data_IF_689784653443
#
_entry.id   IF_689784653443
#
_cell.length_a   1.000
_cell.length_b   1.000
_cell.length_c   1.000
_cell.angle_alpha   90.00
_cell.angle_beta   90.00
_cell.angle_gamma   90.00
#
_symmetry.space_group_name_H-M   'P 1'
#
loop_
_entity.id
_entity.type
_entity.pdbx_description
1 polymer ?
#
# COMPACT_ATOMS: atom_id res chain seq x y z
N UNK A 1 -3.51 11.46 25.99
CA UNK A 1 -2.71 10.58 26.87
C UNK A 1 -2.25 9.07 26.40
N UNK A 2 -1.75 8.75 27.34
CA UNK A 2 -1.56 7.33 26.91
C UNK A 2 -2.50 6.28 26.63
N UNK A 3 -3.67 6.54 27.31
CA UNK A 3 -5.02 5.51 26.72
C UNK A 3 -5.67 5.96 25.55
N UNK A 4 -5.45 6.95 24.85
CA UNK A 4 -5.76 6.94 23.69
C UNK A 4 -5.05 6.18 22.75
N UNK A 5 -3.85 6.26 22.58
CA UNK A 5 -2.64 5.67 22.28
C UNK A 5 -3.03 4.33 22.29
N UNK A 6 -3.18 3.59 23.64
CA UNK A 6 -3.67 2.53 23.11
C UNK A 6 -4.56 2.12 22.80
N UNK A 7 -5.64 2.47 22.95
CA UNK A 7 -6.76 2.50 22.06
C UNK A 7 -7.09 2.17 20.74
N UNK A 8 -5.94 2.98 20.02
CA UNK A 8 -5.92 3.19 18.76
C UNK A 8 -4.93 2.16 18.42
N UNK A 9 -3.92 1.70 18.75
CA UNK A 9 -3.15 0.50 19.02
C UNK A 9 -4.20 -0.77 18.94
N UNK A 10 -5.13 -0.95 19.90
CA UNK A 10 -5.68 -2.06 20.02
C UNK A 10 -6.95 -2.48 18.67
N UNK A 11 -7.30 -0.80 18.68
CA UNK A 11 -8.22 -1.29 17.27
C UNK A 11 -7.49 -1.46 16.23
N UNK A 12 -6.21 -0.93 15.99
CA UNK A 12 -5.68 -1.32 14.39
C UNK A 12 -5.44 -3.18 14.77
N UNK A 13 -4.82 -3.61 15.90
CA UNK A 13 -4.64 -4.95 16.09
C UNK A 13 -5.68 -5.41 15.73
N UNK A 14 -7.37 -5.59 16.05
CA UNK A 14 -8.78 -5.93 16.12
C UNK A 14 -8.43 -6.05 14.84
N UNK A 15 -8.63 -4.59 13.81
CA UNK A 15 -9.09 -4.80 12.61
C UNK A 15 -7.88 -5.48 11.98
N UNK A 16 -6.76 -5.50 11.85
CA UNK A 16 -5.83 -6.41 11.02
C UNK A 16 -5.92 -7.76 11.50
N UNK A 17 -6.49 -8.67 12.39
CA UNK A 17 -6.37 -10.01 12.76
C UNK A 17 -7.99 -10.46 12.12
N UNK A 18 -8.85 -9.67 12.25
CA UNK A 18 -10.22 -9.53 10.94
C UNK A 18 -9.83 -9.80 9.63
N UNK A 19 -9.26 -8.51 9.11
CA UNK A 19 -8.33 -8.28 7.61
C UNK A 19 -8.15 -10.17 7.32
N UNK A 20 -7.00 -10.20 8.07
CA UNK A 20 -6.28 -11.15 7.79
C UNK A 20 -7.24 -13.03 7.69
N UNK A 21 -8.40 -12.80 8.72
CA UNK A 21 -9.40 -13.83 9.00
C UNK A 21 -10.54 -14.18 7.85
N UNK A 22 -10.42 -12.85 7.43
CA UNK A 22 -11.37 -12.72 5.61
C UNK A 22 -10.69 -13.10 5.08
N UNK A 23 -9.26 -12.90 4.92
CA UNK A 23 -8.08 -13.32 3.60
C UNK A 23 -8.01 -15.00 3.62
N UNK A 24 -8.12 -15.52 5.08
CA UNK A 24 -7.97 -16.98 5.22
C UNK A 24 -9.16 -17.65 4.65
N UNK A 25 -10.45 -17.13 5.11
CA UNK A 25 -11.58 -17.67 4.91
C UNK A 25 -12.29 -17.75 3.26
N UNK A 26 -11.52 -17.05 2.48
CA UNK A 26 -11.99 -16.75 1.19
C UNK A 26 -13.27 -15.60 1.66
N UNK A 27 -13.41 -15.33 2.72
CA UNK A 27 -15.00 -14.14 2.48
C UNK A 27 -14.52 -12.47 2.28
N UNK A 28 -13.14 -12.10 1.92
CA UNK A 28 -12.99 -11.05 1.43
C UNK A 28 -13.61 -11.13 -0.21
N UNK A 29 -14.27 -10.15 -0.28
CA UNK A 29 -15.38 -10.32 -1.95
C UNK A 29 -14.75 -8.51 -1.95
N UNK A 30 -13.98 -8.11 -3.06
CA UNK A 30 -13.55 -6.72 -3.85
C UNK A 30 -14.49 -6.37 -4.54
N UNK A 31 -15.04 -5.33 -3.88
CA UNK A 31 -15.84 -4.23 -5.18
C UNK A 31 -15.03 -3.36 -5.66
N UNK A 32 -14.80 -4.84 -7.15
CA UNK A 32 -13.94 -3.97 -8.31
C UNK A 32 -15.00 -2.47 -8.91
N UNK A 33 -14.80 -1.16 -9.11
CA UNK A 33 -15.63 -0.28 -9.67
C UNK A 33 -13.90 0.74 -10.15
N UNK A 34 -14.57 1.24 -11.15
CA UNK A 34 -13.60 2.35 -11.66
C UNK A 34 -12.59 3.54 -10.61
N UNK A 35 -11.81 3.04 -10.44
CA UNK A 35 -11.10 3.89 -9.27
C UNK A 35 -9.54 4.74 -9.66
N UNK A 36 -9.73 6.09 -9.12
CA UNK A 36 -8.79 6.98 -9.47
C UNK A 36 -7.79 6.73 -8.32
N UNK A 37 -6.27 6.16 -8.75
CA UNK A 37 -5.27 6.32 -7.56
C UNK A 37 -4.90 7.44 -7.01
N UNK A 38 -5.63 8.41 -7.73
CA UNK A 38 -5.13 9.80 -7.40
C UNK A 38 -5.76 10.13 -6.26
N UNK A 39 -7.28 9.91 -6.41
CA UNK A 39 -7.98 10.06 -4.82
C UNK A 39 -7.54 8.91 -3.65
N UNK A 40 -7.32 7.98 -4.22
CA UNK A 40 -6.80 7.06 -3.70
C UNK A 40 -5.42 7.07 -2.35
N UNK A 41 -4.89 7.65 -3.19
CA UNK A 41 -3.10 8.55 -2.55
C UNK A 41 -4.21 9.41 -1.56
N UNK A 42 -4.84 10.82 -2.35
CA UNK A 42 -4.96 11.57 -1.33
C UNK A 42 -5.73 11.14 -0.16
N UNK A 43 -6.62 10.12 0.06
CA UNK A 43 -7.12 9.40 1.49
C UNK A 43 -6.39 8.59 1.95
N UNK A 44 -5.57 8.06 1.84
CA UNK A 44 -4.09 7.74 2.70
C UNK A 44 -3.66 8.63 3.00
N UNK A 45 -3.45 9.79 1.99
CA UNK A 45 -2.05 10.52 2.98
C UNK A 45 -3.19 11.43 4.12
N UNK A 46 -4.74 11.77 4.23
CA UNK A 46 -4.98 11.71 4.50
C UNK A 46 -5.13 11.51 6.31
N UNK A 47 -5.36 10.21 5.90
CA UNK A 47 -5.73 8.96 6.96
C UNK A 47 -3.97 8.57 7.77
N UNK A 48 -2.84 9.15 6.90
CA UNK A 48 -1.88 9.26 8.01
C UNK A 48 -1.11 10.48 8.06
N UNK A 49 -1.98 11.26 8.18
CA UNK A 49 -1.59 12.93 8.30
C UNK A 49 -0.16 12.66 9.47
N UNK A 50 -1.14 12.34 10.82
CA UNK A 50 -0.41 12.94 11.92
C UNK A 50 0.91 11.40 12.26
N UNK A 51 0.89 10.33 11.63
CA UNK A 51 2.08 9.44 11.54
C UNK A 51 3.18 9.98 10.42
N UNK A 52 3.02 10.34 9.69
CA UNK A 52 4.16 11.07 8.40
C UNK A 52 4.21 12.78 9.18
N UNK A 53 3.87 13.48 10.17
CA UNK A 53 4.39 14.49 10.58
C UNK A 53 5.50 15.34 10.31
N UNK A 54 6.31 14.01 10.26
CA UNK A 54 8.06 14.28 10.33
C UNK A 54 8.64 13.44 8.87
N UNK A 55 7.51 13.23 8.32
CA UNK A 55 7.98 12.36 6.85
C UNK A 55 7.67 13.04 5.98
N UNK A 56 8.46 14.24 5.14
CA UNK A 56 8.02 14.81 3.84
C UNK A 56 7.67 13.65 2.73
N UNK A 57 6.66 14.20 2.17
CA UNK A 57 5.57 12.90 1.17
C UNK A 57 5.35 13.83 -0.21
N UNK A 58 6.42 12.85 -1.51
CA UNK A 58 6.03 14.11 -2.51
C UNK A 58 5.29 12.65 -3.19
N UNK A 59 4.42 13.28 -4.34
CA UNK A 59 3.51 12.35 -5.51
C UNK A 59 3.72 12.31 -6.29
N UNK A 60 4.15 11.57 -7.49
CA UNK A 60 4.83 12.21 -9.07
C UNK A 60 3.56 11.01 -9.71
N UNK A 61 2.37 11.64 -10.42
CA UNK A 61 1.53 10.57 -11.44
C UNK A 61 1.75 11.59 -12.89
N UNK A 62 1.62 10.46 -13.69
CA UNK A 62 1.35 11.49 -15.08
C UNK A 62 -0.24 12.11 -15.22
N UNK A 63 -0.39 12.61 -16.42
CA UNK A 63 -1.67 13.93 -16.23
C UNK A 63 -2.48 12.30 -16.76
N UNK A 64 -2.24 11.66 -17.51
CA UNK A 64 -3.01 10.34 -18.10
C UNK A 64 -3.45 9.56 -17.62
N UNK A 65 -2.87 9.32 -16.40
CA UNK A 65 -2.48 7.96 -15.14
C UNK A 65 -3.82 7.23 -15.15
N UNK A 66 -3.98 6.13 -15.84
CA UNK A 66 -5.12 5.38 -15.93
C UNK A 66 -6.35 4.83 -14.88
N UNK A 67 -7.61 4.85 -14.97
CA UNK A 67 -8.23 4.61 -13.68
C UNK A 67 -7.99 2.55 -14.09
N UNK A 68 -8.40 2.66 -13.00
CA UNK A 68 -8.00 1.12 -12.92
C UNK A 68 -9.28 0.22 -11.56
N UNK A 69 -9.69 -0.59 -12.24
CA UNK A 69 -10.71 -1.99 -11.74
C UNK A 69 -10.32 -2.19 -10.16
N UNK A 70 -10.36 -1.42 -9.18
CA UNK A 70 -10.02 -1.81 -7.94
C UNK A 70 -11.38 -1.57 -7.17
N UNK A 71 -10.88 -1.93 -5.52
CA UNK A 71 -11.81 -1.50 -4.28
C UNK A 71 -11.34 -0.29 -4.01
N UNK A 72 -11.58 0.70 -4.12
CA UNK A 72 -11.10 2.02 -3.28
C UNK A 72 -10.74 1.79 -1.71
N UNK A 73 -11.95 0.89 -0.83
CA UNK A 73 -11.18 0.84 0.18
C UNK A 73 -10.46 0.22 0.85
N UNK A 74 -10.42 -0.93 -0.19
CA UNK A 74 -8.92 -1.69 0.24
C UNK A 74 -7.54 -1.42 -0.41
N UNK A 75 -7.54 -0.61 -1.63
CA UNK A 75 -6.69 0.23 -1.97
C UNK A 75 -6.10 1.37 -1.07
N UNK A 76 -7.18 1.98 -0.55
CA UNK A 76 -6.37 2.99 0.78
C UNK A 76 -5.77 2.73 1.64
N UNK A 77 -6.67 1.20 2.17
CA UNK A 77 -5.90 0.19 3.36
C UNK A 77 -4.79 -0.40 2.81
N UNK A 78 -4.70 -0.90 1.86
CA UNK A 78 -3.28 -0.61 1.43
C UNK A 78 -1.93 0.32 1.33
N UNK A 79 -2.63 1.39 0.92
CA UNK A 79 -1.79 2.72 0.69
C UNK A 79 -1.41 3.17 2.29
N UNK A 80 -2.51 2.60 3.26
CA UNK A 80 -1.83 3.32 4.28
C UNK A 80 -0.81 2.51 5.20
N UNK A 81 -1.03 1.15 5.13
CA UNK A 81 -0.24 0.38 5.83
C UNK A 81 1.32 0.46 5.18
N UNK A 82 1.22 0.34 3.76
CA UNK A 82 3.09 0.98 3.43
C UNK A 82 3.27 2.08 3.63
N UNK A 83 2.65 3.29 3.64
CA UNK A 83 2.73 4.79 4.63
C UNK A 83 3.35 4.93 5.99
N UNK A 84 2.26 3.66 6.38
CA UNK A 84 2.86 3.52 7.90
C UNK A 84 4.11 2.87 8.33
N UNK A 85 4.29 1.87 7.03
CA UNK A 85 5.92 1.28 7.24
C UNK A 85 6.67 2.19 6.86
N UNK A 86 6.76 2.91 5.84
CA UNK A 86 7.97 4.18 5.63
C UNK A 86 8.02 4.70 6.97
N UNK A 87 6.85 5.28 7.45
CA UNK A 87 7.47 6.07 8.97
C UNK A 87 7.71 5.53 9.74
N UNK A 88 7.54 4.11 10.26
CA UNK A 88 7.98 2.97 11.34
C UNK A 88 9.14 2.83 11.41
N UNK A 89 9.77 2.38 9.85
CA UNK A 89 10.60 1.76 9.73
C UNK A 89 11.86 2.37 9.42
N UNK A 90 11.87 3.62 9.54
CA UNK A 90 13.06 5.05 8.86
C UNK A 90 12.63 5.85 9.75
N UNK A 91 14.28 6.40 10.20
CA UNK A 91 14.13 7.97 10.68
C UNK A 91 13.51 9.10 10.23
N UNK A 92 13.38 9.86 11.35
CA UNK A 92 12.48 11.15 11.35
C UNK A 92 12.99 12.31 9.71
N UNK A 93 12.21 12.49 9.42
CA UNK A 93 12.80 13.62 8.39
C UNK A 93 13.05 12.88 7.00
N UNK A 94 13.51 11.05 6.88
CA UNK A 94 13.29 10.16 5.52
C UNK A 94 11.69 10.87 4.22
N UNK A 95 12.25 11.13 3.66
CA UNK A 95 11.16 11.58 2.42
C UNK A 95 10.69 10.04 1.77
N UNK A 96 9.39 10.20 1.20
CA UNK A 96 8.57 8.99 0.80
C UNK A 96 8.19 9.54 -0.83
N UNK A 97 8.31 8.79 -1.27
CA UNK A 97 8.07 9.08 -2.83
C UNK A 97 6.71 8.48 -3.38
N UNK A 98 5.78 8.43 -3.98
CA UNK A 98 4.73 8.16 -4.30
C UNK A 98 4.65 8.34 -5.85
N UNK A 99 5.33 7.26 -6.81
CA UNK A 99 5.40 7.90 -8.78
C UNK A 99 4.49 5.98 -9.33
N UNK A 100 4.01 6.94 -10.23
CA UNK A 100 2.78 5.86 -10.35
C UNK A 100 3.16 5.89 -12.71
N UNK A 101 2.54 4.86 -12.99
CA UNK A 101 2.99 4.74 -14.43
C UNK A 101 2.10 3.64 -15.33
N UNK A 102 1.70 3.67 -16.12
CA UNK A 102 1.38 2.61 -17.33
C UNK A 102 2.42 1.48 -17.89
N UNK A 103 2.20 0.44 -17.94
CA UNK A 103 2.75 -0.03 -18.84
C UNK A 103 1.79 -0.88 -20.17
N UNK A 104 1.71 -0.47 -21.26
CA UNK A 104 0.71 -0.97 -21.95
C UNK A 104 0.66 -1.99 -22.52
N UNK A 105 2.17 -2.18 -22.96
CA UNK A 105 3.00 -3.56 -23.38
C UNK A 105 3.09 -4.50 -22.50
N UNK A 106 2.74 -4.85 -21.13
CA UNK A 106 2.44 -5.54 -20.19
C UNK A 106 1.09 -5.74 -19.81
N UNK A 107 0.40 -4.49 -19.87
CA UNK A 107 -1.54 -4.36 -19.47
C UNK A 107 -1.21 -4.06 -18.26
N UNK A 108 -0.60 -3.50 -17.44
CA UNK A 108 -0.07 -2.99 -16.36
C UNK A 108 0.09 -1.41 -16.33
N UNK A 109 -0.76 -1.29 -14.65
CA UNK A 109 -0.55 -0.05 -14.13
C UNK A 109 -0.53 0.01 -12.33
N UNK A 110 0.80 0.41 -12.26
CA UNK A 110 1.63 0.71 -11.52
C UNK A 110 1.83 2.00 -10.85
N UNK A 111 2.13 1.49 -9.01
CA UNK A 111 2.65 2.75 -8.20
C UNK A 111 3.10 2.31 -7.17
N UNK A 112 4.54 3.08 -7.36
CA UNK A 112 5.78 2.80 -6.27
C UNK A 112 5.79 3.82 -5.17
N UNK A 113 5.66 2.82 -4.38
CA UNK A 113 6.00 3.65 -2.97
C UNK A 113 7.32 3.67 -2.42
N UNK A 114 7.87 4.27 -2.12
CA UNK A 114 9.89 4.71 -2.12
C UNK A 114 10.31 5.04 -0.67
N UNK A 115 10.71 4.74 0.30
CA UNK A 115 11.09 5.81 1.34
C UNK A 115 12.32 5.58 1.25
N UNK A 116 13.52 6.22 1.78
CA UNK A 116 14.71 6.95 1.33
C UNK A 116 15.26 6.48 2.85
N UNK A 117 14.84 5.15 3.35
CA UNK A 117 15.38 4.76 5.09
C UNK A 117 16.66 3.81 4.84
N UNK A 118 16.72 2.87 5.42
CA UNK A 118 17.71 1.90 5.47
C UNK A 118 17.91 0.50 4.41
N UNK A 119 16.61 0.63 4.22
CA UNK A 119 16.26 -0.40 2.66
C UNK A 119 16.03 -1.77 3.53
N UNK A 120 15.63 -2.56 2.47
CA UNK A 120 15.60 -4.20 3.17
C UNK A 120 16.68 -4.79 2.83
N UNK A 121 17.16 -5.98 3.84
CA UNK A 121 18.24 -6.65 3.41
C UNK A 121 17.84 -7.73 2.50
N UNK A 122 18.67 -7.99 1.32
CA UNK A 122 18.16 -9.29 0.35
C UNK A 122 17.49 -10.75 0.71
N UNK A 123 18.44 -11.14 2.26
CA UNK A 123 18.20 -11.95 2.90
C UNK A 123 16.73 -12.60 3.45
N UNK A 124 16.00 -11.29 3.39
CA UNK A 124 14.80 -10.44 4.41
C UNK A 124 13.56 -10.61 3.08
N UNK A 125 14.25 -9.89 1.63
CA UNK A 125 12.93 -9.60 1.15
C UNK A 125 12.21 -10.90 0.36
N UNK A 126 12.18 -12.28 0.86
CA UNK A 126 11.04 -13.01 0.59
C UNK A 126 10.33 -13.32 1.51
N UNK A 127 10.55 -12.95 2.85
CA UNK A 127 10.42 -13.01 3.94
C UNK A 127 9.42 -12.15 4.84
N UNK A 128 9.65 -11.07 4.16
CA UNK A 128 9.02 -9.70 5.00
C UNK A 128 7.49 -9.88 4.34
N UNK A 129 6.97 -10.87 3.50
CA UNK A 129 5.33 -10.87 3.20
C UNK A 129 4.67 -12.04 3.96
N UNK A 130 5.63 -12.81 4.88
CA UNK A 130 5.38 -13.46 5.88
C UNK A 130 4.49 -12.93 7.14
N UNK A 131 3.48 -13.68 7.43
CA UNK A 131 2.96 -13.21 8.89
C UNK A 131 3.50 -13.49 10.18
N UNK A 132 3.38 -12.85 11.00
CA UNK A 132 4.19 -12.52 12.22
C UNK A 132 5.80 -12.04 12.15
N UNK A 133 5.68 -11.94 10.91
CA UNK A 133 7.56 -11.45 11.11
C UNK A 133 7.42 -9.82 11.13
N UNK A 134 7.73 -9.16 11.96
CA UNK A 134 8.42 -7.80 12.20
C UNK A 134 9.52 -8.01 12.95
N UNK A 135 10.25 -6.73 12.42
CA UNK A 135 11.39 -6.21 13.70
C UNK A 135 10.98 -5.28 14.70
N UNK A 136 10.09 -4.76 14.76
CA UNK A 136 9.71 -3.79 15.90
C UNK A 136 8.93 -4.38 17.18
N UNK A 137 9.32 -4.06 17.96
CA UNK A 137 9.00 -4.63 19.26
C UNK A 137 7.35 -4.04 19.56
N UNK A 138 6.50 -4.70 19.52
CA UNK A 138 5.10 -4.76 19.76
C UNK A 138 4.37 -4.81 18.02
N UNK A 139 5.00 -4.92 17.53
CA UNK A 139 4.18 -4.73 15.90
C UNK A 139 4.09 -6.44 15.67
N UNK A 140 2.83 -6.74 15.51
CA UNK A 140 2.14 -7.89 15.13
C UNK A 140 2.58 -8.81 13.66
N UNK A 141 3.65 -7.90 12.62
CA UNK A 141 3.74 -8.28 11.55
C UNK A 141 2.91 -8.65 10.31
N UNK A 142 1.62 -8.31 10.29
CA UNK A 142 0.51 -8.51 9.68
C UNK A 142 0.41 -7.53 8.34
N UNK A 143 1.07 -6.32 8.83
CA UNK A 143 0.41 -5.23 7.46
C UNK A 143 1.37 -5.68 5.79
N UNK A 144 1.81 -6.24 5.60
CA UNK A 144 2.61 -6.37 4.59
C UNK A 144 1.86 -7.30 4.02
N UNK A 145 1.61 -8.58 4.59
CA UNK A 145 0.80 -9.74 4.38
C UNK A 145 -0.43 -9.22 4.31
N UNK A 146 -1.21 -8.14 4.86
CA UNK A 146 -2.77 -7.47 4.12
C UNK A 146 -2.69 -7.27 2.72
N UNK A 147 -1.10 -5.72 3.10
CA UNK A 147 -1.27 -6.16 1.42
C UNK A 147 -1.12 -6.79 0.64
N UNK A 148 -0.42 -8.11 0.86
CA UNK A 148 -0.12 -9.02 -0.38
C UNK A 148 -1.66 -9.51 -0.63
N UNK A 149 -2.25 -10.24 0.62
CA UNK A 149 -3.60 -10.35 0.37
C UNK A 149 -4.88 -9.55 -0.20
N UNK A 150 -4.78 -8.26 -0.04
CA UNK A 150 -5.66 -7.42 -0.60
C UNK A 150 -5.44 -6.73 -1.97
N UNK A 151 -4.16 -6.80 -2.62
CA UNK A 151 -3.89 -7.24 -3.95
C UNK A 151 -3.93 -8.16 -4.72
N UNK A 152 -3.83 -8.89 -4.36
CA UNK A 152 -3.95 -10.51 -4.92
C UNK A 152 -5.72 -10.69 -4.99
N UNK A 153 -6.62 -10.49 -4.14
CA UNK A 153 -7.65 -9.99 -3.98
C UNK A 153 -8.47 -9.57 -5.45
N UNK A 154 -7.69 -8.13 -5.67
CA UNK A 154 -7.49 -7.17 -6.78
C UNK A 154 -7.15 -7.68 -7.64
N UNK A 155 -6.51 -9.13 -8.08
CA UNK A 155 -5.89 -9.46 -9.22
C UNK A 155 -4.64 -9.16 -9.72
N UNK A 156 -4.05 -8.18 -8.54
CA UNK A 156 -2.74 -7.44 -8.32
C UNK A 156 -2.11 -7.93 -8.09
N UNK A 157 -1.14 -6.96 -7.78
CA UNK A 157 0.28 -8.05 -6.82
C UNK A 157 1.17 -6.57 -6.30
N UNK A 158 1.81 -6.88 -5.31
CA UNK A 158 2.76 -6.49 -4.71
C UNK A 158 4.28 -7.01 -4.72
N UNK A 159 5.52 -6.09 -4.90
CA UNK A 159 6.49 -6.86 -4.65
C UNK A 159 7.69 -5.76 -4.44
N UNK A 160 9.09 -6.09 -3.92
CA UNK A 160 9.92 -5.31 -3.81
C UNK A 160 10.77 -4.56 -4.87
N UNK A 161 10.79 -3.65 -5.32
CA UNK A 161 12.07 -3.34 -6.41
C UNK A 161 13.28 -3.12 -6.46
N UNK A 162 14.15 -3.61 -7.01
CA UNK A 162 15.91 -3.24 -6.34
C UNK A 162 15.51 -1.93 -6.36
N UNK A 163 16.51 -0.69 -5.24
CA UNK A 163 16.56 0.64 -5.47
C UNK A 163 17.87 0.45 -5.00
N UNK A 164 18.78 2.09 -5.43
CA UNK A 164 20.41 1.90 -4.82
C UNK A 164 20.26 2.84 -3.52
N UNK A 165 19.22 3.03 -2.69
CA UNK A 165 18.57 3.71 -1.44
C UNK A 165 17.24 3.20 -1.36
N UNK A 166 17.47 2.85 0.15
CA UNK A 166 15.98 3.07 1.23
C UNK A 166 14.84 1.41 0.26
N UNK A 167 13.66 1.52 0.81
CA UNK A 167 12.85 0.45 -0.04
C UNK A 167 11.76 1.15 -0.64
N UNK A 168 11.74 0.56 -1.48
CA UNK A 168 10.75 0.44 -2.86
C UNK A 168 9.47 -0.09 -2.90
N UNK A 169 8.55 -0.33 -2.57
CA UNK A 169 7.03 -1.60 -2.61
C UNK A 169 6.45 -1.06 -4.40
N UNK A 170 6.80 -1.67 -5.42
CA UNK A 170 5.59 -1.82 -6.47
C UNK A 170 4.40 -2.30 -6.16
N UNK A 171 3.09 -1.65 -6.17
CA UNK A 171 1.76 -2.15 -6.54
C UNK A 171 1.88 -2.37 -7.91
N UNK A 172 1.21 -3.27 -8.16
CA UNK A 172 0.50 -3.51 -10.04
C UNK A 172 -0.94 -3.89 -9.85
N UNK A 173 -1.93 -3.29 -11.03
CA UNK A 173 -3.62 -3.53 -10.80
C UNK A 173 -3.33 -3.73 -12.79
N UNK A 174 -4.15 -4.39 -13.00
CA UNK A 174 -4.43 -4.62 -14.73
C UNK A 174 -4.87 -3.49 -15.17
N UNK A 175 -4.37 -3.08 -16.16
CA UNK A 175 -4.88 -1.71 -16.66
C UNK A 175 -6.06 -2.81 -18.14
N UNK A 176 -6.87 -1.85 -17.33
CA UNK A 176 -8.34 -2.75 -18.71
C UNK A 176 -8.53 -1.09 -19.44
N UNK A 177 -8.61 -1.61 -20.72
CA UNK A 177 -9.28 -0.62 -21.27
C UNK A 177 -10.76 -0.18 -21.27
N UNK A 178 -10.51 1.38 -21.14
CA UNK A 178 -11.88 2.22 -21.04
C UNK A 178 -12.36 1.69 -22.50
N UNK A 179 -13.68 0.99 -22.68
CA UNK A 179 -14.05 0.79 -24.07
C UNK A 179 -14.70 2.40 -23.91
N UNK A 180 -14.62 2.99 -24.95
CA UNK A 180 -14.74 4.29 -24.83
C UNK A 180 -16.62 4.15 -25.51
N UNK A 181 -17.33 4.27 -24.83
CA UNK A 181 -19.04 4.56 -24.87
C UNK A 181 -18.88 5.36 -26.22
N UNK A 182 -19.52 4.62 -27.20
CA UNK A 182 -19.92 5.41 -28.68
C UNK A 182 -20.34 6.86 -28.30
N UNK A 183 -20.13 7.80 -28.79
CA UNK A 183 -20.71 8.86 -28.60
C UNK A 183 -21.91 8.52 -29.41
N UNK A 184 -23.47 8.86 -29.19
CA UNK A 184 -24.50 8.40 -29.55
C UNK A 184 -24.98 10.35 -29.88
#
# INVERSE_FOLDING_TARGET
>A
GEILLAARRLRRLVKNLLDVSRLESGALKPKLDWCDLGDVIEGALAATREARRNHPVSVSLPPDYPLVKADFSLMEQVLVNLLLNACVHTPEGTSVTLQGGADPVRGQVWLDIHDMGPGIPPERAETIFERFRTTRPGGLGLGLPIVRGFMEAQRGAVSLVPVSAGTCFRLVLPLVEHDSVPEE
#
